data_IF_142417777783
#
_entry.id   IF_142417777783
#
_cell.length_a   1.000
_cell.length_b   1.000
_cell.length_c   1.000
_cell.angle_alpha   90.00
_cell.angle_beta   90.00
_cell.angle_gamma   90.00
#
_symmetry.space_group_name_H-M   'P 1'
#
loop_
_entity.id
_entity.type
_entity.pdbx_description
1 polymer ?
#
# COMPACT_ATOMS: atom_id res chain seq x y z
N UNK A 1 -13.15 12.66 7.19
CA UNK A 1 -12.54 13.25 6.38
C UNK A 1 -12.13 11.76 5.19
N UNK A 2 -13.09 11.04 4.25
CA UNK A 2 -12.80 10.43 3.14
C UNK A 2 -12.16 11.10 2.43
N UNK A 3 -11.05 11.03 1.99
CA UNK A 3 -10.80 11.56 0.57
C UNK A 3 -10.59 10.83 -0.18
N UNK A 4 -11.37 10.65 -1.61
CA UNK A 4 -11.36 9.83 -2.97
C UNK A 4 -10.15 9.51 -2.60
N UNK A 5 -10.07 8.48 -2.80
CA UNK A 5 -9.34 6.99 -3.54
C UNK A 5 -10.19 6.96 -4.92
N UNK A 6 -9.70 6.84 -5.72
CA UNK A 6 -10.17 6.82 -7.05
C UNK A 6 -10.69 5.79 -7.69
N UNK A 7 -10.82 5.02 -6.18
CA UNK A 7 -11.66 3.25 -6.16
C UNK A 7 -12.91 3.91 -5.61
N UNK A 8 -13.20 4.03 -7.00
CA UNK A 8 -15.08 4.52 -6.74
C UNK A 8 -16.19 3.50 -6.35
N UNK A 9 -15.61 2.10 -6.94
CA UNK A 9 -16.10 0.99 -6.43
C UNK A 9 -15.80 -0.09 -5.51
N UNK A 10 -16.12 0.35 -4.40
CA UNK A 10 -16.20 -0.39 -2.84
C UNK A 10 -16.31 -2.05 -3.01
N UNK A 11 -17.79 -1.85 -3.84
CA UNK A 11 -18.08 -3.47 -3.63
C UNK A 11 -16.88 -4.44 -4.67
N UNK A 12 -15.96 -4.16 -5.45
CA UNK A 12 -15.63 -4.99 -6.57
C UNK A 12 -13.98 -4.91 -5.94
N UNK A 13 -13.16 -3.81 -4.82
CA UNK A 13 -12.16 -3.88 -3.92
C UNK A 13 -12.35 -5.08 -3.02
N UNK A 14 -13.65 -4.98 -2.26
CA UNK A 14 -13.90 -5.94 -1.45
C UNK A 14 -13.25 -7.30 -2.27
N UNK A 15 -14.41 -7.57 -3.10
CA UNK A 15 -13.74 -8.70 -3.66
C UNK A 15 -12.77 -9.39 -4.26
N UNK A 16 -12.10 -8.12 -4.99
CA UNK A 16 -10.15 -8.14 -5.71
C UNK A 16 -9.77 -8.64 -3.93
N UNK A 17 -9.76 -8.04 -2.83
CA UNK A 17 -9.00 -8.34 -1.69
C UNK A 17 -9.50 -9.64 -0.37
N UNK A 18 -10.58 -10.07 -0.70
CA UNK A 18 -10.56 -11.41 0.15
C UNK A 18 -10.51 -12.43 -1.67
N UNK A 19 -11.38 -12.28 -2.65
CA UNK A 19 -11.23 -13.76 -3.47
C UNK A 19 -9.77 -14.05 -4.19
N UNK A 20 -9.28 -14.70 -3.90
CA UNK A 20 -7.72 -15.00 -4.92
C UNK A 20 -8.04 -15.32 -6.09
N UNK A 21 -9.15 -15.84 -6.88
CA UNK A 21 -9.78 -16.22 -7.91
C UNK A 21 -10.49 -15.21 -8.70
N UNK A 22 -10.33 -13.75 -8.19
CA UNK A 22 -10.63 -12.63 -8.89
C UNK A 22 -9.24 -12.24 -9.54
N UNK A 23 -8.88 -11.92 -10.74
CA UNK A 23 -8.14 -11.34 -12.07
C UNK A 23 -8.26 -9.90 -11.59
N UNK A 24 -7.04 -9.79 -11.18
CA UNK A 24 -6.94 -7.79 -10.87
C UNK A 24 -6.74 -7.06 -12.32
N UNK A 25 -7.84 -6.02 -12.68
CA UNK A 25 -7.31 -5.56 -13.70
C UNK A 25 -6.36 -4.44 -13.65
N UNK A 26 -5.72 -4.46 -14.98
CA UNK A 26 -4.68 -3.52 -15.13
C UNK A 26 -5.25 -1.61 -14.71
N UNK A 27 -6.56 -1.47 -14.49
CA UNK A 27 -7.34 -0.81 -14.29
C UNK A 27 -7.47 -0.50 -12.27
N UNK A 28 -7.58 -1.77 -12.03
CA UNK A 28 -7.58 -1.68 -10.79
C UNK A 28 -6.25 -1.27 -9.51
N UNK A 29 -5.19 -1.93 -11.03
CA UNK A 29 -3.70 -1.76 -10.04
C UNK A 29 -3.46 -0.63 -10.37
N UNK A 30 -3.70 0.42 -11.86
CA UNK A 30 -3.43 1.85 -12.23
C UNK A 30 -4.18 3.07 -11.12
N UNK A 31 -5.63 2.25 -10.53
CA UNK A 31 -6.38 3.14 -9.36
C UNK A 31 -5.13 2.88 -8.40
N UNK A 32 -5.26 1.98 -7.65
CA UNK A 32 -4.50 1.57 -6.69
C UNK A 32 -2.90 2.21 -6.53
N UNK A 33 -1.97 2.44 -7.82
CA UNK A 33 -0.59 3.37 -7.52
C UNK A 33 -1.12 4.95 -7.90
N UNK A 34 -2.27 5.28 -8.50
CA UNK A 34 -2.37 6.46 -8.23
C UNK A 34 -2.97 6.83 -6.87
N UNK A 35 -3.12 5.88 -5.88
CA UNK A 35 -3.81 6.07 -4.52
C UNK A 35 -2.50 5.91 -3.73
N UNK A 36 -1.63 5.17 -4.18
CA UNK A 36 -0.35 4.77 -3.26
C UNK A 36 0.78 4.90 -3.89
N UNK A 37 1.42 5.71 -4.86
CA UNK A 37 2.16 5.54 -5.54
C UNK A 37 3.29 5.04 -4.30
N UNK A 38 4.10 5.59 -3.00
CA UNK A 38 4.65 4.89 -2.39
C UNK A 38 4.61 3.20 -2.53
N UNK A 39 3.61 2.39 -2.68
CA UNK A 39 4.06 1.26 -2.83
C UNK A 39 4.18 0.93 -3.85
N UNK A 40 4.54 1.22 -5.25
CA UNK A 40 4.21 1.56 -6.84
C UNK A 40 6.18 0.23 -6.72
N UNK A 41 6.88 0.69 -5.98
CA UNK A 41 7.97 -0.58 -6.31
C UNK A 41 7.86 -1.63 -5.84
N UNK A 42 7.43 -2.14 -4.85
CA UNK A 42 6.95 -3.51 -3.89
C UNK A 42 6.18 -3.83 -4.62
N UNK A 43 4.71 -3.06 -5.19
CA UNK A 43 3.53 -3.86 -5.75
C UNK A 43 3.88 -4.32 -7.43
N UNK A 44 4.78 -3.49 -8.06
CA UNK A 44 5.13 -3.88 -9.70
C UNK A 44 6.54 -4.86 -9.33
N UNK A 45 7.32 -4.79 -8.35
CA UNK A 45 8.47 -5.77 -8.61
C UNK A 45 9.21 -6.21 -7.05
N UNK A 46 8.42 -6.28 -6.55
CA UNK A 46 8.69 -6.98 -5.02
C UNK A 46 9.74 -6.31 -4.60
N UNK A 47 10.15 -5.16 -4.66
CA UNK A 47 11.39 -4.72 -4.04
C UNK A 47 11.23 -3.39 -3.16
N UNK A 48 11.96 -3.09 -2.27
CA UNK A 48 11.76 -1.40 -1.64
C UNK A 48 12.91 -0.71 -1.80
N UNK A 49 12.37 0.40 -2.25
CA UNK A 49 13.36 1.63 -1.94
C UNK A 49 13.20 3.07 -1.16
N UNK A 50 13.49 2.94 0.45
CA UNK A 50 13.19 3.47 1.22
C UNK A 50 13.61 4.96 0.86
N UNK A 51 14.94 5.03 0.41
CA UNK A 51 15.85 6.16 0.12
C UNK A 51 15.00 6.79 -1.01
N UNK A 52 14.13 6.22 -2.22
CA UNK A 52 13.41 6.87 -2.97
C UNK A 52 11.77 7.46 -2.51
N UNK A 53 11.31 6.71 -0.97
CA UNK A 53 10.35 7.21 -0.93
C UNK A 53 8.99 5.73 -1.33
N UNK A 54 9.74 4.86 -1.80
CA UNK A 54 9.73 3.49 -2.04
C UNK A 54 9.78 2.36 -1.13
N UNK A 55 8.16 1.75 -0.55
CA UNK A 55 8.45 1.01 0.70
C UNK A 55 7.20 0.12 0.67
N UNK A 56 7.41 -0.76 1.99
CA UNK A 56 6.65 -1.65 1.05
C UNK A 56 5.23 -1.59 2.74
N UNK A 57 4.11 -2.48 3.02
CA UNK A 57 3.12 -1.95 4.06
C UNK A 57 4.20 -2.42 5.30
N UNK A 58 4.97 -3.66 4.83
CA UNK A 58 5.67 -4.08 6.48
C UNK A 58 6.55 -3.29 6.34
N UNK A 59 7.37 -2.29 5.39
CA UNK A 59 7.85 -1.24 6.37
C UNK A 59 7.38 -0.22 6.67
N UNK A 60 6.41 0.21 6.55
CA UNK A 60 5.57 1.14 7.04
C UNK A 60 5.13 0.95 8.28
N UNK A 61 4.56 -0.25 8.80
CA UNK A 61 4.33 -0.86 9.88
C UNK A 61 5.44 -0.71 10.63
N UNK A 62 6.93 -1.40 10.13
CA UNK A 62 7.81 -1.46 11.31
C UNK A 62 8.53 0.28 11.33
N UNK A 63 8.40 1.18 10.60
CA UNK A 63 8.77 2.70 10.85
C UNK A 63 7.58 3.19 12.29
N UNK A 64 6.57 3.04 11.77
CA UNK A 64 5.05 3.43 12.68
C UNK A 64 5.59 2.68 13.85
N UNK A 65 6.21 1.31 14.16
CA UNK A 65 6.71 0.69 15.18
C UNK A 65 7.72 1.17 16.04
N UNK A 66 8.79 1.73 15.32
CA UNK A 66 10.08 2.50 15.58
C UNK A 66 9.77 4.06 16.27
N UNK A 67 8.62 4.93 15.76
CA UNK A 67 8.19 6.26 15.78
C UNK A 67 7.55 5.83 17.40
N UNK A 68 6.84 4.77 17.23
CA UNK A 68 6.20 4.44 18.77
C UNK A 68 7.64 4.25 19.96
N UNK A 69 8.93 3.60 19.37
CA UNK A 69 9.72 2.90 20.39
C UNK A 69 10.71 3.87 20.72
N UNK A 70 10.60 5.27 21.05
CA UNK A 70 11.17 6.20 21.94
C UNK A 70 12.46 5.05 22.68
N UNK A 71 13.50 4.25 22.55
CA UNK A 71 14.12 3.86 22.89
C UNK A 71 14.56 4.79 23.69
N UNK A 72 14.03 4.85 25.32
CA UNK A 72 14.77 5.54 25.81
C UNK A 72 15.49 4.76 26.69
N UNK A 73 16.85 5.08 26.38
CA UNK A 73 17.99 4.90 27.10
C UNK A 73 18.00 5.07 28.69
N UNK A 74 17.75 4.13 29.32
CA UNK A 74 18.19 4.41 31.14
C UNK A 74 19.01 2.64 31.54
#
# INVERSE_FOLDING_TARGET
MAKSTAISDRRRWQTVATDTRTKTRVEDLSALLAAYPEYELYIVRGEVDPSRGQISPAYAEADLKLAGQEAGSR
#
